data_IF_075232647379
#
_entry.id   IF_075232647379
#
_cell.length_a   1.000
_cell.length_b   1.000
_cell.length_c   1.000
_cell.angle_alpha   90.00
_cell.angle_beta   90.00
_cell.angle_gamma   90.00
#
_symmetry.space_group_name_H-M   'P 1'
#
loop_
_entity.id
_entity.type
_entity.pdbx_description
1 polymer ?
#
# COMPACT_ATOMS: atom_id res chain seq x y z
N UNK A 1 -6.63 0.53 -17.86
CA UNK A 1 -5.10 0.52 -17.19
C UNK A 1 -4.71 1.74 -17.18
N UNK A 2 -4.42 2.89 -17.67
CA UNK A 2 -3.72 3.91 -17.34
C UNK A 2 -3.80 4.69 -15.83
N UNK A 3 -5.32 4.69 -15.77
CA UNK A 3 -5.83 5.41 -14.69
C UNK A 3 -5.49 4.81 -13.68
N UNK A 4 -5.62 3.22 -13.55
CA UNK A 4 -5.52 2.58 -12.40
C UNK A 4 -4.29 2.81 -12.48
N UNK A 5 -3.25 2.46 -12.90
CA UNK A 5 -1.51 2.79 -12.40
C UNK A 5 -1.33 3.82 -11.90
N UNK A 6 -2.24 5.10 -12.47
CA UNK A 6 -1.86 6.49 -11.94
C UNK A 6 -1.91 6.82 -10.43
N UNK A 7 -3.81 5.89 -10.03
CA UNK A 7 -4.49 6.02 -9.09
C UNK A 7 -3.43 5.02 -8.02
N UNK A 8 -2.77 3.75 -8.42
CA UNK A 8 -2.03 2.93 -7.75
C UNK A 8 -0.52 3.92 -7.38
N UNK A 9 0.03 4.25 -8.18
CA UNK A 9 1.30 5.47 -8.33
C UNK A 9 1.15 6.42 -7.06
N UNK A 10 -0.08 7.38 -6.81
CA UNK A 10 -0.85 8.23 -6.47
C UNK A 10 -1.26 8.09 -4.36
N UNK A 11 -1.39 6.10 -4.51
CA UNK A 11 -1.70 5.17 -3.52
C UNK A 11 -0.27 4.98 -2.88
N UNK A 12 0.83 4.66 -3.40
CA UNK A 12 2.36 4.54 -2.99
C UNK A 12 2.94 5.99 -2.42
N UNK A 13 2.37 7.36 -3.60
CA UNK A 13 2.90 8.43 -2.84
C UNK A 13 2.48 9.06 -2.00
N UNK A 14 1.13 8.96 -1.42
CA UNK A 14 0.41 8.81 -0.18
C UNK A 14 1.40 7.79 1.19
N UNK A 15 1.75 6.46 1.11
CA UNK A 15 2.59 6.38 1.92
C UNK A 15 4.26 6.78 1.84
N UNK A 16 4.72 7.11 1.34
CA UNK A 16 5.81 7.90 1.57
C UNK A 16 5.74 9.38 2.07
N UNK A 17 5.08 9.93 1.59
CA UNK A 17 4.35 11.05 2.77
C UNK A 17 3.98 10.79 4.30
N UNK A 18 3.38 9.53 4.27
CA UNK A 18 2.94 9.41 5.93
C UNK A 18 3.62 8.41 6.89
N UNK A 19 3.99 7.36 6.35
CA UNK A 19 4.89 6.50 6.86
C UNK A 19 5.90 7.33 7.56
N UNK A 20 6.17 6.81 9.17
CA UNK A 20 6.76 6.94 10.00
C UNK A 20 6.83 6.03 11.06
N UNK A 21 8.18 5.78 12.41
CA UNK A 21 8.36 4.84 12.78
C UNK A 21 7.00 4.85 13.84
N UNK A 22 6.41 4.18 14.26
CA UNK A 22 5.55 3.64 15.50
C UNK A 22 4.24 3.72 14.88
N UNK A 23 3.76 4.02 13.24
CA UNK A 23 2.49 3.48 13.02
C UNK A 23 2.76 2.08 12.61
N UNK A 24 1.18 1.45 12.27
CA UNK A 24 1.43 -0.13 11.49
C UNK A 24 1.07 -0.52 10.80
N UNK A 25 1.42 -0.97 10.29
CA UNK A 25 1.33 -1.96 8.72
C UNK A 25 0.03 -1.90 8.21
N UNK A 26 -1.25 -1.99 9.29
CA UNK A 26 -2.71 -1.76 8.94
C UNK A 26 -3.15 -0.20 8.51
N UNK A 27 -2.12 0.62 9.08
CA UNK A 27 -2.13 2.16 9.47
C UNK A 27 -1.85 2.56 8.02
N UNK A 28 -0.60 1.83 7.61
CA UNK A 28 -0.26 2.69 6.44
C UNK A 28 -0.92 2.08 5.36
N UNK A 29 -1.18 0.56 5.35
CA UNK A 29 -2.13 0.14 4.31
C UNK A 29 -3.74 1.08 4.06
N UNK A 30 -4.40 1.57 5.04
CA UNK A 30 -5.75 2.19 5.43
C UNK A 30 -5.36 3.70 4.76
N UNK A 31 -4.43 4.75 5.03
CA UNK A 31 -4.02 5.46 4.31
C UNK A 31 -3.89 5.20 2.61
N UNK A 32 -3.27 4.23 2.50
CA UNK A 32 -3.02 4.08 1.32
C UNK A 32 -4.23 4.18 0.14
N UNK A 33 -5.13 3.21 0.86
CA UNK A 33 -6.34 2.25 0.06
C UNK A 33 -7.46 3.77 0.16
N UNK A 34 -7.43 4.89 1.14
CA UNK A 34 -7.99 5.85 1.50
C UNK A 34 -7.90 6.82 0.54
N UNK A 35 -6.66 6.93 -0.04
CA UNK A 35 -5.73 7.99 -0.76
C UNK A 35 -6.69 7.60 -2.26
N UNK A 36 -6.27 6.20 -2.50
CA UNK A 36 -6.84 5.35 -4.00
C UNK A 36 -8.50 5.39 -3.99
N UNK A 37 -9.04 5.49 -2.77
CA UNK A 37 -10.50 5.63 -2.65
C UNK A 37 -11.03 6.78 -3.31
N UNK A 38 -10.24 8.28 -2.73
CA UNK A 38 -10.62 9.39 -2.71
C UNK A 38 -10.45 10.11 -4.56
N UNK A 39 -9.34 9.33 -5.13
CA UNK A 39 -8.52 8.96 -6.49
C UNK A 39 -9.79 8.41 -7.92
N UNK A 40 -10.92 7.87 -7.10
CA UNK A 40 -12.22 7.11 -8.11
C UNK A 40 -11.62 5.42 -8.00
N UNK A 41 -10.60 5.06 -7.25
CA UNK A 41 -11.02 3.32 -7.00
C UNK A 41 -11.97 2.87 -6.74
N UNK A 42 -12.28 1.94 -7.10
CA UNK A 42 -13.65 1.15 -7.19
C UNK A 42 -13.12 -0.01 -5.88
N UNK A 43 -11.78 -0.11 -4.96
CA UNK A 43 -11.45 -1.02 -4.15
C UNK A 43 -9.75 -1.23 -4.70
N UNK A 44 -9.31 -2.21 -3.49
CA UNK A 44 -7.67 -2.78 -4.59
C UNK A 44 -8.12 -3.51 -5.30
N UNK A 45 -6.63 -4.02 -5.67
CA UNK A 45 -6.65 -5.19 -6.87
C UNK A 45 -6.64 -6.48 -6.34
N UNK A 46 -5.85 -6.94 -5.33
CA UNK A 46 -5.76 -7.36 -4.35
C UNK A 46 -4.95 -6.89 -2.89
N UNK A 47 -5.14 -7.95 -2.11
CA UNK A 47 -5.42 -7.31 -0.55
C UNK A 47 -3.65 -6.87 -0.50
N UNK A 48 -3.68 -5.33 -0.12
CA UNK A 48 -2.32 -4.42 0.32
C UNK A 48 -1.50 -5.37 0.99
N UNK A 49 -0.24 -5.24 0.24
CA UNK A 49 1.30 -5.37 1.31
C UNK A 49 1.53 -4.42 1.99
N UNK A 50 1.89 -4.35 2.91
CA UNK A 50 2.82 -3.36 3.90
C UNK A 50 3.25 -4.06 4.88
N UNK A 51 5.08 -4.89 4.76
CA UNK A 51 4.88 -5.68 5.61
C UNK A 51 6.92 -5.18 5.90
N UNK A 52 6.92 -4.46 6.98
CA UNK A 52 8.16 -3.75 7.31
C UNK A 52 9.31 -4.48 8.18
N UNK A 53 10.66 -4.36 8.36
CA UNK A 53 11.83 -5.30 8.78
C UNK A 53 12.08 -6.27 8.21
N UNK A 54 11.98 -7.35 9.25
CA UNK A 54 11.50 -8.57 8.88
C UNK A 54 10.57 -9.41 8.36
N UNK A 55 9.60 -8.53 8.36
CA UNK A 55 8.33 -9.35 7.52
C UNK A 55 8.38 -8.63 6.05
N UNK A 56 9.44 -8.04 5.25
CA UNK A 56 9.70 -7.49 4.10
C UNK A 56 9.95 -9.19 3.20
N UNK A 57 10.33 -9.91 4.17
CA UNK A 57 11.43 -11.25 3.80
C UNK A 57 9.88 -12.27 2.82
N UNK A 58 8.83 -11.77 3.18
CA UNK A 58 7.60 -12.72 3.35
C UNK A 58 6.70 -12.08 2.00
N UNK A 59 6.68 -12.65 0.38
CA UNK A 59 6.58 -11.84 -0.21
C UNK A 59 4.75 -11.75 -0.60
N UNK A 60 4.31 -12.52 0.48
CA UNK A 60 2.69 -12.11 0.74
C UNK A 60 2.35 -11.82 1.82
N UNK A 61 3.25 -11.32 2.63
CA UNK A 61 3.32 -10.86 4.01
C UNK A 61 2.15 -10.07 4.51
N UNK A 62 1.20 -9.91 3.81
CA UNK A 62 0.05 -8.93 4.35
C UNK A 62 0.39 -7.74 5.11
N UNK A 63 -0.55 -6.89 5.58
CA UNK A 63 -0.62 -6.34 6.35
C UNK A 63 -0.54 -6.75 8.12
N UNK A 64 0.44 -5.73 9.05
CA UNK A 64 0.37 -6.74 10.17
C UNK A 64 -0.01 -5.07 11.37
N UNK A 65 -0.70 -5.62 13.00
CA UNK A 65 -0.32 -4.48 13.72
C UNK A 65 1.03 -4.66 14.29
N UNK A 66 2.19 -4.94 13.49
CA UNK A 66 3.44 -4.72 13.43
C UNK A 66 3.54 -2.83 13.42
N UNK A 67 4.37 -2.48 14.16
CA UNK A 67 4.62 -1.20 14.14
C UNK A 67 5.74 -1.28 13.38
N UNK A 68 6.02 -0.07 12.60
CA UNK A 68 7.31 0.56 11.93
C UNK A 68 8.37 0.76 13.03
N UNK A 69 9.33 0.16 12.41
CA UNK A 69 10.66 1.03 13.54
C UNK A 69 11.33 1.60 12.58
N UNK A 70 11.99 2.72 13.01
CA UNK A 70 13.43 3.33 12.41
C UNK A 70 14.51 2.38 12.10
N UNK A 71 14.50 2.63 10.36
CA UNK A 71 15.99 2.31 9.61
C UNK A 71 15.65 0.66 9.20
N UNK A 72 13.91 0.27 9.42
CA UNK A 72 13.54 -0.85 8.82
C UNK A 72 13.06 -0.33 7.12
N UNK A 73 13.80 -1.86 6.21
CA UNK A 73 12.75 -1.75 4.62
C UNK A 73 11.61 -1.72 5.37
N UNK A 74 11.03 -1.58 4.49
CA UNK A 74 9.46 -1.60 3.87
C UNK A 74 8.78 -1.55 2.79
N UNK A 75 8.39 -3.18 2.23
CA UNK A 75 8.18 -3.35 1.20
C UNK A 75 6.39 -3.26 0.86
N UNK A 76 5.83 -1.96 -0.28
CA UNK A 76 4.71 -2.16 -0.06
C UNK A 76 4.43 -2.55 -1.46
N UNK A 77 3.26 -3.51 -1.65
CA UNK A 77 2.75 -4.39 -2.45
C UNK A 77 1.14 -3.40 -3.21
N UNK A 78 0.81 -3.17 -3.88
CA UNK A 78 -0.10 -2.37 -3.80
C UNK A 78 -1.28 -2.06 -5.12
N UNK A 79 -2.38 -2.48 -5.46
CA UNK A 79 -3.07 -2.18 -6.57
C UNK A 79 -4.66 -1.55 -6.63
N UNK A 80 -4.52 -0.64 -7.48
CA UNK A 80 -6.22 0.25 -7.66
C UNK A 80 -6.68 -0.66 -8.71
N UNK A 81 -8.17 -0.97 -8.13
CA UNK A 81 -9.30 -1.51 -9.29
C UNK A 81 -10.12 -0.20 -9.91
N UNK A 82 -10.28 -0.66 -11.19
CA UNK A 82 -10.46 0.78 -11.94
C UNK A 82 -11.31 0.46 -13.48
N UNK A 83 -12.44 0.48 -13.47
CA UNK A 83 -13.30 0.03 -14.37
C UNK A 83 -12.74 -1.53 -15.18
N UNK A 84 -12.91 -2.36 -14.01
CA UNK A 84 -12.50 -3.26 -14.32
C UNK A 84 -11.25 -3.82 -14.77
N UNK A 85 -9.96 -2.64 -14.63
CA UNK A 85 -8.66 -3.02 -14.61
C UNK A 85 -8.37 -3.04 -13.30
N UNK A 86 -6.95 -3.71 -13.32
CA UNK A 86 -6.12 -4.06 -12.29
C UNK A 86 -4.57 -3.03 -12.25
N UNK A 87 -4.21 -2.56 -11.67
CA UNK A 87 -2.84 -2.27 -11.53
C UNK A 87 -1.91 -2.72 -10.55
N UNK A 88 -1.02 -3.02 -10.47
CA UNK A 88 0.13 -3.66 -9.53
C UNK A 88 1.44 -2.78 -9.67
N UNK A 89 1.98 -2.62 -8.44
CA UNK A 89 2.76 -2.17 -8.28
C UNK A 89 3.75 -2.34 -6.78
N UNK A 90 5.31 -3.04 -6.71
CA UNK A 90 5.98 -2.75 -5.97
C UNK A 90 6.76 -1.62 -5.39
#
# INVERSE_FOLDING_TARGET
>A
MRKAAKITNQGIEKAVEVIRPGMRENEVAAEIEYAMRKLGSEGVAFETIVASGPHSAFPHGGCTDKKVKKGEFIVLDVGAKYHNYRADLT
#
